data_IF_920161851589
#
_entry.id   IF_920161851589
#
_cell.length_a   1.000
_cell.length_b   1.000
_cell.length_c   1.000
_cell.angle_alpha   90.00
_cell.angle_beta   90.00
_cell.angle_gamma   90.00
#
_symmetry.space_group_name_H-M   'P 1'
#
loop_
_entity.id
_entity.type
_entity.pdbx_description
1 polymer ?
#
# COMPACT_ATOMS: atom_id res chain seq x y z
N UNK A 1 -3.12 20.49 -24.38
CA UNK A 1 -3.03 18.77 -24.21
C UNK A 1 -2.91 18.73 -22.73
N UNK A 2 -4.28 18.15 -22.08
CA UNK A 2 -4.39 17.81 -20.82
C UNK A 2 -3.29 16.60 -20.59
N UNK A 3 -2.37 16.48 -19.89
CA UNK A 3 -0.90 15.31 -19.89
C UNK A 3 -2.00 14.25 -18.52
N UNK A 4 -2.74 13.12 -18.77
CA UNK A 4 -2.71 12.65 -18.37
C UNK A 4 -2.28 11.54 -17.11
N UNK A 5 -1.40 11.96 -16.45
CA UNK A 5 -0.83 10.66 -14.95
C UNK A 5 -1.75 10.16 -15.17
N UNK A 6 -1.15 8.42 -15.60
CA UNK A 6 -1.87 7.67 -14.85
C UNK A 6 -1.31 6.51 -14.28
N UNK A 7 -1.71 5.82 -13.24
CA UNK A 7 -0.99 5.43 -12.08
C UNK A 7 -1.29 5.69 -10.64
N UNK A 8 -1.26 4.77 -9.89
CA UNK A 8 -1.14 5.59 -8.37
C UNK A 8 0.19 6.26 -7.79
N UNK A 9 0.33 7.04 -7.28
CA UNK A 9 1.22 8.33 -7.14
C UNK A 9 0.46 8.07 -5.39
N UNK A 10 2.08 8.94 -5.11
CA UNK A 10 2.07 9.27 -4.05
C UNK A 10 0.81 9.80 -3.45
N UNK A 11 0.25 9.48 -2.12
CA UNK A 11 -0.92 10.28 -1.49
C UNK A 11 -2.27 9.77 -1.97
N UNK A 12 -2.56 9.41 -3.45
CA UNK A 12 -3.37 8.81 -4.14
C UNK A 12 -4.48 7.99 -3.17
N UNK A 13 -3.61 7.28 -2.14
CA UNK A 13 -4.75 6.32 -1.69
C UNK A 13 -4.82 7.07 -0.25
N UNK A 14 -4.65 8.11 0.26
CA UNK A 14 -4.91 8.83 1.40
C UNK A 14 -6.15 9.55 1.39
N UNK A 15 -6.81 10.02 -0.10
CA UNK A 15 -7.65 10.48 -0.55
C UNK A 15 -9.22 10.09 -0.55
N UNK A 16 -9.14 8.29 -0.23
CA UNK A 16 -9.94 7.35 -0.13
C UNK A 16 -10.21 7.41 1.09
N UNK A 17 -9.36 7.48 2.41
CA UNK A 17 -9.67 7.41 3.66
C UNK A 17 -9.66 8.65 4.76
N UNK A 18 -9.18 9.96 3.89
CA UNK A 18 -9.01 11.12 4.78
C UNK A 18 -9.87 11.77 4.09
N UNK A 19 -10.80 12.95 4.49
CA UNK A 19 -12.09 13.86 4.01
C UNK A 19 -10.73 14.70 3.69
N UNK A 20 -10.90 15.24 2.26
CA UNK A 20 -9.73 16.15 1.37
C UNK A 20 -11.05 16.69 0.33
N UNK A 21 -9.71 17.79 0.02
CA UNK A 21 -10.83 18.73 -1.07
C UNK A 21 -11.02 17.67 -2.59
N UNK A 22 -10.32 16.56 -2.22
CA UNK A 22 -10.43 15.67 -3.76
C UNK A 22 -11.86 14.49 -3.95
N UNK A 23 -12.56 14.63 -4.72
CA UNK A 23 -13.67 14.66 -4.49
C UNK A 23 -14.03 12.63 -5.22
N UNK A 24 -13.78 12.43 -4.25
CA UNK A 24 -13.43 10.34 -4.41
C UNK A 24 -15.17 9.86 -3.99
N UNK A 25 -16.60 10.77 -4.37
CA UNK A 25 -17.73 10.22 -4.40
C UNK A 25 -18.51 10.26 -6.11
N UNK A 26 -17.88 10.39 -6.62
CA UNK A 26 -18.26 10.90 -7.63
C UNK A 26 -18.24 9.86 -8.88
N UNK A 27 -17.68 8.63 -8.46
CA UNK A 27 -17.87 7.58 -9.61
C UNK A 27 -18.15 5.74 -8.62
N UNK A 28 -19.07 5.15 -8.54
CA UNK A 28 -18.94 4.01 -8.08
C UNK A 28 -17.72 2.97 -7.57
N UNK A 29 -16.55 3.40 -8.64
CA UNK A 29 -15.39 2.95 -8.52
C UNK A 29 -14.91 3.60 -7.29
N UNK A 30 -14.74 4.79 -7.17
CA UNK A 30 -13.86 5.70 -6.15
C UNK A 30 -14.65 5.62 -4.64
N UNK A 31 -16.07 5.56 -4.63
CA UNK A 31 -16.94 5.05 -3.33
C UNK A 31 -16.67 3.81 -2.36
N UNK A 32 -16.28 2.88 -3.81
CA UNK A 32 -16.02 1.25 -3.17
C UNK A 32 -14.82 1.43 -2.87
N UNK A 33 -13.80 1.50 -3.36
CA UNK A 33 -12.38 2.24 -3.15
C UNK A 33 -12.06 2.90 -1.39
N UNK A 34 -12.96 4.11 -1.34
CA UNK A 34 -12.99 4.20 -0.30
C UNK A 34 -13.54 3.15 0.79
N UNK A 35 -14.70 2.45 0.47
CA UNK A 35 -15.62 1.46 1.58
C UNK A 35 -14.71 0.56 2.21
N UNK A 36 -13.66 0.43 1.34
CA UNK A 36 -12.59 -0.76 1.47
C UNK A 36 -11.76 -0.63 2.11
N UNK A 37 -10.82 0.75 1.99
CA UNK A 37 -10.04 1.20 2.69
C UNK A 37 -10.17 1.56 3.69
N UNK A 38 -11.40 2.39 3.82
CA UNK A 38 -11.91 2.69 5.49
C UNK A 38 -11.86 1.46 6.22
N UNK A 39 -12.57 0.19 5.43
CA UNK A 39 -13.24 -1.08 6.44
C UNK A 39 -11.79 -1.41 6.55
N UNK A 40 -10.67 -1.45 5.78
CA UNK A 40 -9.22 -1.90 6.01
C UNK A 40 -8.96 -1.18 7.38
N UNK A 41 -8.93 0.05 7.23
CA UNK A 41 -7.99 0.65 8.41
C UNK A 41 -8.78 0.42 9.76
N UNK A 42 -10.14 0.73 10.16
CA UNK A 42 -10.95 0.91 11.18
C UNK A 42 -11.18 -0.66 11.59
N UNK A 43 -11.02 -1.69 10.83
CA UNK A 43 -10.99 -3.45 11.46
C UNK A 43 -9.50 -3.44 11.93
N UNK A 44 -8.63 -2.74 11.23
CA UNK A 44 -7.10 -3.09 12.15
C UNK A 44 -7.35 -2.29 12.81
N UNK A 45 -7.62 -1.04 13.27
CA UNK A 45 -7.51 -0.40 14.49
C UNK A 45 -8.40 -0.67 15.78
N UNK A 46 -9.19 -1.52 15.28
CA UNK A 46 -10.14 -2.29 16.32
C UNK A 46 -9.83 -4.24 16.92
N UNK A 47 -9.50 -4.69 16.05
CA UNK A 47 -8.76 -5.77 15.71
C UNK A 47 -7.38 -6.45 15.93
N UNK A 48 -6.61 -5.52 15.27
CA UNK A 48 -5.24 -5.41 14.93
C UNK A 48 -5.65 -6.70 13.81
N UNK A 49 -5.97 -7.00 12.96
CA UNK A 49 -6.62 -7.59 11.75
C UNK A 49 -7.17 -7.10 10.49
N UNK A 50 -7.05 -6.45 9.60
CA UNK A 50 -7.55 -6.12 8.58
C UNK A 50 -8.30 -6.59 7.96
N UNK A 51 -9.50 -6.10 7.29
CA UNK A 51 -10.81 -6.96 6.88
C UNK A 51 -10.59 -6.18 5.39
N UNK A 52 -10.49 -7.27 4.41
CA UNK A 52 -10.41 -6.59 3.07
C UNK A 52 -11.11 -7.17 2.29
N UNK A 53 -12.19 -7.72 1.87
CA UNK A 53 -13.44 -8.20 1.92
C UNK A 53 -13.17 -9.76 2.38
N UNK A 54 -13.09 -10.82 1.18
CA UNK A 54 -13.12 -12.25 1.87
C UNK A 54 -11.73 -13.10 1.35
N UNK A 55 -10.19 -11.49 1.15
CA UNK A 55 -9.27 -11.91 1.56
C UNK A 55 -8.85 -11.70 3.17
N UNK A 56 -8.15 -13.13 3.13
CA UNK A 56 -7.15 -13.02 4.37
C UNK A 56 -5.81 -12.53 3.94
N UNK A 57 -5.15 -11.20 4.74
CA UNK A 57 -4.23 -10.40 4.59
C UNK A 57 -3.39 -11.36 5.48
N UNK A 58 -2.49 -12.12 5.17
CA UNK A 58 -1.56 -12.57 6.13
C UNK A 58 -0.01 -11.86 6.45
N UNK A 59 -0.18 -12.02 7.75
CA UNK A 59 0.90 -11.49 8.12
C UNK A 59 2.36 -12.16 7.99
N UNK A 60 3.43 -11.36 8.20
CA UNK A 60 4.20 -11.31 7.40
C UNK A 60 5.39 -11.80 8.73
N UNK A 61 6.00 -12.92 8.06
CA UNK A 61 7.33 -13.64 8.70
C UNK A 61 7.70 -12.84 9.45
N UNK A 62 8.66 -13.20 10.76
CA UNK A 62 9.28 -13.00 11.49
C UNK A 62 10.97 -13.24 10.76
N UNK A 63 10.92 -14.17 9.46
CA UNK A 63 11.79 -14.45 9.20
C UNK A 63 11.79 -14.00 7.85
N UNK A 64 11.15 -13.39 7.35
CA UNK A 64 10.44 -12.54 6.17
C UNK A 64 11.26 -11.83 4.96
N UNK A 65 12.70 -10.89 5.79
CA UNK A 65 13.93 -10.72 5.32
C UNK A 65 14.83 -10.88 4.47
N UNK A 66 14.38 -12.68 4.31
CA UNK A 66 15.81 -13.28 3.80
C UNK A 66 14.97 -13.46 2.42
N UNK A 67 13.94 -13.86 2.44
CA UNK A 67 13.37 -14.70 1.59
C UNK A 67 12.16 -13.98 0.63
N UNK A 68 11.25 -13.33 1.22
CA UNK A 68 10.45 -12.83 -0.09
C UNK A 68 9.54 -11.60 0.62
N UNK A 69 9.09 -10.92 0.55
CA UNK A 69 7.98 -9.79 0.74
C UNK A 69 7.01 -9.95 0.58
N UNK A 70 5.87 -10.64 1.87
CA UNK A 70 4.37 -10.92 1.28
C UNK A 70 3.46 -9.62 1.64
N UNK A 71 2.61 -9.36 0.19
CA UNK A 71 2.15 -8.12 0.29
C UNK A 71 0.69 -8.30 -0.09
N UNK A 72 -0.48 -7.60 0.15
CA UNK A 72 -1.63 -7.44 -0.41
C UNK A 72 -1.75 -6.54 -1.67
N UNK A 73 -1.75 -6.92 -2.49
CA UNK A 73 -1.91 -5.92 -3.91
C UNK A 73 -3.27 -5.48 -4.34
N UNK A 74 -3.54 -4.64 -4.10
CA UNK A 74 -4.95 -3.97 -4.50
C UNK A 74 -4.71 -3.42 -5.81
N UNK A 75 -5.40 -4.07 -6.52
CA UNK A 75 -5.34 -3.71 -7.97
C UNK A 75 -6.33 -2.65 -8.25
N UNK A 76 -7.62 -3.35 -7.70
CA UNK A 76 -9.01 -2.49 -7.44
C UNK A 76 -9.86 -3.16 -6.41
N UNK A 77 -11.09 -2.58 -6.65
CA UNK A 77 -11.95 -3.74 -5.06
C UNK A 77 -12.43 -4.96 -5.39
N UNK A 78 -12.28 -5.60 -7.01
CA UNK A 78 -12.68 -6.49 -7.18
C UNK A 78 -10.84 -7.75 -7.36
N UNK A 79 -9.99 -7.07 -7.58
CA UNK A 79 -8.90 -7.35 -7.54
C UNK A 79 -7.71 -7.60 -6.73
N UNK A 80 -7.85 -8.70 -5.15
CA UNK A 80 -7.48 -8.13 -4.48
C UNK A 80 -6.38 -9.68 -3.80
N UNK A 81 -5.02 -9.49 -4.41
CA UNK A 81 -4.20 -11.04 -4.43
C UNK A 81 -3.13 -11.06 -3.63
N UNK A 82 -2.52 -12.01 -2.25
CA UNK A 82 -1.65 -12.24 -1.77
C UNK A 82 -0.38 -12.12 -2.93
N UNK A 83 0.41 -11.20 -2.97
CA UNK A 83 1.51 -11.38 -4.28
C UNK A 83 2.96 -11.37 -3.00
N UNK A 84 4.11 -11.86 -3.67
CA UNK A 84 5.12 -11.75 -2.98
C UNK A 84 6.30 -11.81 -3.61
N UNK A 85 7.52 -10.88 -3.28
CA UNK A 85 8.50 -10.32 -4.60
C UNK A 85 9.73 -10.16 -3.57
N UNK A 86 10.82 -9.93 -3.99
CA UNK A 86 12.12 -10.78 -3.34
C UNK A 86 12.49 -9.55 -3.41
N UNK A 87 12.10 -8.23 -3.79
CA UNK A 87 12.73 -6.85 -3.78
C UNK A 87 11.38 -6.22 -4.18
N UNK A 88 11.23 -5.25 -3.07
CA UNK A 88 10.32 -3.45 -3.58
C UNK A 88 11.46 -2.48 -4.10
N UNK A 89 11.00 -1.85 -5.45
CA UNK A 89 11.37 -0.66 -5.33
C UNK A 89 13.25 -0.83 -5.68
N UNK A 90 13.22 -1.76 -6.25
CA UNK A 90 15.08 -2.34 -6.75
C UNK A 90 15.85 -2.69 -5.71
N UNK A 91 15.76 -3.04 -4.26
CA UNK A 91 16.47 -2.95 -3.29
C UNK A 91 17.88 -3.14 -3.17
N UNK A 92 18.55 -4.25 -4.22
CA UNK A 92 19.93 -4.50 -4.45
C UNK A 92 20.67 -3.66 -5.18
N UNK A 93 19.91 -3.20 -6.36
CA UNK A 93 20.62 -1.64 -7.09
C UNK A 93 21.00 -0.69 -5.41
N UNK A 94 20.03 -0.14 -4.48
CA UNK A 94 20.05 0.82 -3.93
C UNK A 94 21.05 0.40 -2.75
N UNK A 95 20.74 -1.11 -2.30
CA UNK A 95 22.05 -1.95 -1.18
C UNK A 95 23.65 -1.76 -1.43
N UNK A 96 23.35 -1.79 -3.23
CA UNK A 96 24.80 -2.08 -3.78
C UNK A 96 25.75 -0.56 -4.17
N UNK A 97 25.05 0.25 -3.51
CA UNK A 97 25.20 1.75 -3.35
C UNK A 97 26.81 2.10 -2.04
N UNK A 98 27.78 2.21 -2.33
CA UNK A 98 28.60 2.72 -1.27
C UNK A 98 28.40 3.98 0.05
N UNK A 99 26.84 4.32 0.15
CA UNK A 99 26.15 5.06 0.69
C UNK A 99 26.03 4.85 2.11
N UNK A 100 26.37 4.91 3.15
CA UNK A 100 26.41 5.56 4.51
C UNK A 100 25.12 6.10 5.10
N UNK A 101 24.19 5.86 4.90
CA UNK A 101 22.73 6.67 4.79
C UNK A 101 22.24 7.19 6.23
N UNK A 102 22.97 6.59 7.19
CA UNK A 102 22.87 7.19 8.50
C UNK A 102 24.35 7.85 9.33
N UNK A 103 25.11 8.27 8.25
CA UNK A 103 26.58 8.28 9.18
C UNK A 103 26.38 9.72 9.65
N UNK A 104 25.80 10.50 10.01
CA UNK A 104 25.26 12.02 10.28
C UNK A 104 23.94 12.08 10.83
N UNK A 105 23.58 11.28 11.35
CA UNK A 105 21.75 10.86 11.72
C UNK A 105 22.08 11.64 13.13
N UNK A 106 22.34 11.54 13.75
CA UNK A 106 23.31 11.94 15.21
C UNK A 106 24.40 12.95 15.60
N UNK A 107 24.27 14.25 14.42
CA UNK A 107 25.18 14.96 14.40
C UNK A 107 24.01 16.05 14.88
#
# INVERSE_FOLDING_TARGET
MLLYFVGASHGDDTVYVLSTEVNTHSTPTDQNMSKLLVNMWTSFSSTGIPKINDVIWLQMSKKSYVDSINYLHIYNTSCLEMKSNVTLGNTPFWESLPLRENEKLMR
#
